data_IF_969888758251
#
_entry.id   IF_969888758251
#
_cell.length_a   1.000
_cell.length_b   1.000
_cell.length_c   1.000
_cell.angle_alpha   90.00
_cell.angle_beta   90.00
_cell.angle_gamma   90.00
#
_symmetry.space_group_name_H-M   'P 1'
#
loop_
_entity.id
_entity.type
_entity.pdbx_description
1 polymer ?
#
# COMPACT_ATOMS: atom_id res chain seq x y z
N UNK A 1 -4.75 59.29 21.57
CA UNK A 1 -3.28 58.73 21.09
C UNK A 1 -2.93 57.54 22.08
N UNK A 2 -2.82 56.50 21.18
CA UNK A 2 -2.78 54.84 21.92
C UNK A 2 -1.20 54.86 21.01
N UNK A 3 -0.76 54.28 21.61
CA UNK A 3 0.79 54.11 21.12
C UNK A 3 1.03 52.47 20.37
N UNK A 4 1.63 52.96 19.24
CA UNK A 4 1.36 53.03 17.72
C UNK A 4 2.83 51.74 18.12
N UNK A 5 3.92 52.43 18.78
CA UNK A 5 5.54 52.03 18.84
C UNK A 5 5.83 50.87 19.97
N UNK A 6 4.33 50.45 20.79
CA UNK A 6 4.17 49.32 21.75
C UNK A 6 4.15 47.98 21.45
N UNK A 7 3.04 48.25 19.57
CA UNK A 7 2.58 46.67 19.29
C UNK A 7 4.33 46.38 18.15
N UNK A 8 4.97 47.31 17.60
CA UNK A 8 5.78 46.93 16.72
C UNK A 8 7.01 46.43 17.83
N UNK A 9 7.20 46.85 18.53
CA UNK A 9 8.09 46.67 19.57
C UNK A 9 7.97 44.86 20.01
N UNK A 10 6.38 44.34 20.05
CA UNK A 10 6.33 43.78 21.08
C UNK A 10 6.88 42.37 19.51
N UNK A 11 5.98 42.65 18.79
CA UNK A 11 6.23 41.86 17.26
C UNK A 11 7.48 41.59 16.58
N UNK A 12 8.45 43.18 17.02
CA UNK A 12 10.16 42.71 16.70
C UNK A 12 10.37 41.83 17.75
N UNK A 13 10.42 42.10 18.77
CA UNK A 13 10.63 41.22 20.23
C UNK A 13 10.50 40.08 20.04
N UNK A 14 9.05 39.06 19.44
CA UNK A 14 8.92 38.12 19.27
C UNK A 14 9.11 37.21 18.23
N UNK A 15 9.74 37.88 17.44
CA UNK A 15 9.74 37.32 15.94
C UNK A 15 11.60 37.17 15.94
N UNK A 16 12.39 38.10 17.09
CA UNK A 16 13.95 37.98 17.79
C UNK A 16 13.76 36.39 18.56
N UNK A 17 12.68 36.50 18.97
CA UNK A 17 12.73 35.31 20.22
C UNK A 17 12.80 34.14 19.13
N UNK A 18 11.37 34.07 17.99
CA UNK A 18 11.57 33.01 17.65
C UNK A 18 12.32 32.47 16.07
N UNK A 19 13.16 34.02 16.02
CA UNK A 19 14.53 33.54 14.92
C UNK A 19 16.01 33.42 16.11
N UNK A 20 15.46 33.18 17.49
CA UNK A 20 16.88 33.09 17.77
C UNK A 20 17.65 31.64 17.59
N UNK A 21 19.10 31.91 17.55
CA UNK A 21 19.87 30.44 17.10
C UNK A 21 19.41 28.99 17.79
N UNK A 22 19.04 29.31 19.16
CA UNK A 22 18.63 28.29 19.94
C UNK A 22 17.14 27.30 19.10
N UNK A 23 16.29 28.37 18.49
CA UNK A 23 15.22 28.00 18.03
C UNK A 23 15.56 27.81 16.82
N UNK A 24 16.06 28.17 15.95
CA UNK A 24 16.40 27.90 14.37
C UNK A 24 17.44 26.48 14.55
N UNK A 25 18.22 26.41 15.55
CA UNK A 25 18.79 24.80 15.79
C UNK A 25 17.86 23.87 16.13
N UNK A 26 16.89 23.95 17.01
CA UNK A 26 15.93 22.86 16.78
C UNK A 26 15.12 22.54 16.05
N UNK A 27 14.56 23.73 15.24
CA UNK A 27 13.57 23.87 13.75
C UNK A 27 14.38 22.87 12.70
N UNK A 28 15.75 23.57 12.74
CA UNK A 28 16.73 22.66 11.92
C UNK A 28 17.18 21.11 12.14
N UNK A 29 17.37 20.68 13.44
CA UNK A 29 17.70 19.03 14.29
C UNK A 29 15.90 18.59 13.37
N UNK A 30 14.68 18.81 14.25
CA UNK A 30 13.60 18.80 14.09
C UNK A 30 13.17 18.57 12.25
N UNK A 31 13.70 19.32 11.49
CA UNK A 31 13.52 19.21 10.09
C UNK A 31 14.31 18.49 9.49
N UNK A 32 15.61 18.07 9.93
CA UNK A 32 16.37 17.37 9.72
C UNK A 32 16.07 15.62 9.60
N UNK A 33 15.35 15.88 11.01
CA UNK A 33 15.03 14.58 12.03
C UNK A 33 13.72 13.86 11.23
N UNK A 34 12.84 14.60 10.38
CA UNK A 34 12.00 15.01 9.82
C UNK A 34 11.71 14.15 8.17
N UNK A 35 13.41 14.88 7.75
CA UNK A 35 13.37 15.17 6.25
C UNK A 35 14.47 13.23 6.16
N UNK A 36 14.84 12.75 7.50
CA UNK A 36 15.66 11.62 7.65
C UNK A 36 14.89 10.51 7.94
N UNK A 37 13.50 10.58 8.66
CA UNK A 37 11.89 10.01 8.74
C UNK A 37 11.60 9.81 7.34
N UNK A 38 11.63 10.86 6.71
CA UNK A 38 10.58 10.69 5.08
C UNK A 38 11.63 10.46 4.13
N UNK A 39 12.88 10.59 4.20
CA UNK A 39 13.76 9.47 3.19
C UNK A 39 13.87 8.15 3.83
N UNK A 40 13.90 7.63 4.89
CA UNK A 40 13.66 6.26 5.20
C UNK A 40 11.97 5.87 4.70
N UNK A 41 11.47 6.61 4.90
CA UNK A 41 9.78 5.98 4.82
C UNK A 41 9.62 6.17 3.00
N UNK A 42 10.69 6.77 2.50
CA UNK A 42 10.71 6.73 0.77
C UNK A 42 11.23 5.85 -0.05
N UNK A 43 12.13 5.08 1.18
CA UNK A 43 12.82 3.60 0.77
C UNK A 43 11.92 2.58 0.53
N UNK A 44 10.85 2.62 1.54
CA UNK A 44 9.67 1.81 1.94
C UNK A 44 8.78 2.85 0.78
N UNK A 45 9.06 2.83 -0.43
CA UNK A 45 8.57 3.48 -1.74
C UNK A 45 6.92 3.43 -2.06
N UNK A 46 6.46 3.21 -1.26
CA UNK A 46 5.20 2.15 -0.93
C UNK A 46 3.46 3.04 -0.37
N UNK A 47 3.87 4.10 0.20
CA UNK A 47 3.04 5.13 0.92
C UNK A 47 2.88 5.79 -0.13
N UNK A 48 3.81 6.19 -1.28
CA UNK A 48 3.26 6.73 -2.61
C UNK A 48 2.24 6.01 -3.04
N UNK A 49 2.26 4.86 -3.36
CA UNK A 49 1.24 4.14 -4.49
C UNK A 49 -0.52 4.09 -3.65
N UNK A 50 -0.20 3.76 -2.31
CA UNK A 50 -1.76 3.75 -2.02
C UNK A 50 -1.73 5.11 -1.86
N UNK A 51 -1.28 6.43 -1.50
CA UNK A 51 -1.81 7.81 -1.59
C UNK A 51 -2.40 8.12 -3.10
N UNK A 52 -1.44 7.47 -3.91
CA UNK A 52 -1.96 7.41 -5.29
C UNK A 52 -3.35 7.21 -5.63
N UNK A 53 -3.40 5.86 -5.22
CA UNK A 53 -4.61 4.79 -5.32
C UNK A 53 -5.80 5.56 -4.42
N UNK A 54 -5.95 6.14 -3.38
CA UNK A 54 -6.58 6.82 -2.67
C UNK A 54 -7.53 8.19 -3.46
N UNK A 55 -6.06 8.87 -3.67
CA UNK A 55 -6.59 10.35 -4.86
C UNK A 55 -7.51 9.96 -5.60
N UNK A 56 -7.28 9.01 -5.92
CA UNK A 56 -7.45 8.33 -7.55
C UNK A 56 -9.03 7.94 -7.42
N UNK A 57 -9.41 7.52 -5.81
CA UNK A 57 -10.50 6.77 -5.46
C UNK A 57 -11.48 7.72 -4.79
N UNK A 58 -10.92 9.09 -4.19
CA UNK A 58 -11.67 9.96 -3.29
C UNK A 58 -12.13 10.78 -4.79
N UNK A 59 -11.55 11.30 -6.34
CA UNK A 59 -11.79 11.66 -7.27
C UNK A 59 -12.57 11.07 -8.08
N UNK A 60 -12.59 9.54 -8.12
CA UNK A 60 -14.21 8.48 -8.34
C UNK A 60 -14.93 8.56 -7.35
N UNK A 61 -15.14 8.43 -6.23
CA UNK A 61 -16.35 8.78 -5.75
C UNK A 61 -16.55 10.17 -6.03
N UNK A 62 -16.16 11.32 -6.15
CA UNK A 62 -16.47 12.97 -6.41
C UNK A 62 -17.71 13.23 -7.51
N UNK A 63 -17.28 12.15 -9.04
CA UNK A 63 -17.50 11.90 -9.67
C UNK A 63 -18.50 11.02 -9.72
N UNK A 64 -18.65 10.48 -9.24
CA UNK A 64 -19.59 9.14 -9.02
C UNK A 64 -21.18 9.88 -8.15
N UNK A 65 -20.85 10.09 -7.25
CA UNK A 65 -21.66 11.65 -6.94
C UNK A 65 -22.60 12.54 -7.31
N UNK A 66 -21.95 13.13 -7.87
CA UNK A 66 -22.38 13.99 -9.06
C UNK A 66 -22.69 13.79 -10.03
N UNK A 67 -22.30 12.71 -10.90
CA UNK A 67 -23.01 12.18 -11.75
C UNK A 67 -24.51 11.81 -11.90
N UNK A 68 -24.14 10.26 -10.71
CA UNK A 68 -25.43 9.99 -10.47
C UNK A 68 -26.38 10.64 -9.92
N UNK A 69 -26.67 11.99 -9.23
CA UNK A 69 -27.46 13.40 -9.01
C UNK A 69 -27.80 13.63 -10.39
N UNK A 70 -26.97 14.08 -11.26
CA UNK A 70 -27.26 14.84 -12.22
C UNK A 70 -27.81 13.79 -13.70
N UNK A 71 -27.73 12.40 -14.11
CA UNK A 71 -28.53 11.51 -14.79
C UNK A 71 -29.29 11.17 -14.39
N UNK A 72 -29.93 11.14 -13.07
CA UNK A 72 -31.45 10.89 -12.05
C UNK A 72 -32.19 12.02 -12.77
N UNK A 73 -31.14 12.93 -12.32
CA UNK A 73 -32.38 14.46 -12.65
C UNK A 73 -32.43 14.04 -14.18
N UNK A 74 -31.68 13.93 -14.83
CA UNK A 74 -31.87 13.99 -16.28
C UNK A 74 -32.62 12.49 -17.02
N UNK A 75 -32.82 12.17 -16.13
CA UNK A 75 -33.02 10.44 -16.66
C UNK A 75 -32.87 9.55 -17.35
N UNK A 76 -31.72 9.60 -17.39
CA UNK A 76 -30.02 8.78 -17.95
C UNK A 76 -30.00 7.20 -17.08
N UNK A 77 -30.70 6.67 -17.05
CA UNK A 77 -30.90 5.34 -16.08
C UNK A 77 -29.56 4.70 -16.54
N UNK A 78 -28.74 4.45 -18.03
CA UNK A 78 -27.93 3.31 -17.94
C UNK A 78 -26.61 4.05 -17.48
N UNK A 79 -26.58 5.57 -17.70
CA UNK A 79 -24.99 6.13 -16.86
C UNK A 79 -25.22 6.28 -15.44
N UNK A 80 -26.32 6.38 -14.85
CA UNK A 80 -26.70 6.41 -13.75
C UNK A 80 -26.33 5.01 -13.05
N UNK A 81 -26.25 3.96 -13.92
CA UNK A 81 -26.33 2.69 -13.62
C UNK A 81 -24.61 2.11 -13.03
N UNK A 82 -23.97 3.04 -14.25
CA UNK A 82 -22.43 3.49 -14.46
C UNK A 82 -21.69 3.68 -13.12
N UNK A 83 -22.41 4.88 -12.88
CA UNK A 83 -21.95 5.74 -11.97
C UNK A 83 -22.37 4.65 -10.54
N UNK A 84 -23.57 3.91 -10.16
CA UNK A 84 -23.02 3.56 -9.08
C UNK A 84 -21.59 2.46 -8.83
N UNK A 85 -21.78 1.64 -10.24
CA UNK A 85 -20.74 1.11 -10.31
C UNK A 85 -19.28 1.59 -9.92
N UNK A 86 -18.72 2.59 -10.35
CA UNK A 86 -17.84 3.55 -10.39
C UNK A 86 -17.86 3.81 -8.59
N UNK A 87 -18.77 4.39 -7.46
CA UNK A 87 -18.79 4.63 -6.56
C UNK A 87 -18.36 2.93 -6.02
N UNK A 88 -18.96 2.04 -6.09
CA UNK A 88 -19.15 0.48 -5.78
C UNK A 88 -17.52 0.39 -5.66
N UNK A 89 -16.70 0.39 -7.17
CA UNK A 89 -15.50 0.25 -6.84
C UNK A 89 -14.43 0.95 -6.24
N UNK A 90 -14.72 2.29 -6.09
CA UNK A 90 -13.69 3.22 -5.68
C UNK A 90 -13.80 3.26 -3.91
N UNK A 91 -14.92 2.67 -3.33
CA UNK A 91 -15.03 2.34 -2.29
C UNK A 91 -14.31 0.90 -1.93
N UNK A 92 -14.43 0.31 -2.61
CA UNK A 92 -13.83 -0.81 -2.59
C UNK A 92 -12.27 -0.74 -2.52
N UNK A 93 -11.64 0.22 -3.45
CA UNK A 93 -10.57 0.51 -3.32
C UNK A 93 -9.77 1.33 -2.08
N UNK A 94 -10.72 2.12 -1.38
CA UNK A 94 -10.41 2.59 -0.34
C UNK A 94 -10.43 1.61 1.02
N UNK A 95 -11.39 0.38 0.58
CA UNK A 95 -10.97 -0.53 1.74
C UNK A 95 -9.66 -1.31 1.19
N UNK A 96 -9.48 -1.77 -0.08
CA UNK A 96 -7.93 -2.20 -0.03
C UNK A 96 -6.70 -1.77 0.60
N UNK A 97 -7.07 -0.29 0.50
CA UNK A 97 -5.31 0.43 0.76
C UNK A 97 -5.89 0.45 2.47
N UNK A 98 -6.58 1.06 2.47
CA UNK A 98 -6.73 1.05 4.39
C UNK A 98 -7.81 0.84 5.16
N UNK A 99 -8.22 -0.22 4.33
CA UNK A 99 -8.76 -1.25 5.09
C UNK A 99 -8.70 -1.89 6.66
N UNK A 100 -7.54 -2.11 6.68
CA UNK A 100 -6.38 -2.65 8.00
C UNK A 100 -5.97 -1.61 8.46
N UNK A 101 -5.84 -0.58 8.42
CA UNK A 101 -5.88 0.77 9.34
C UNK A 101 -7.71 1.87 9.77
N UNK A 102 -8.64 1.09 9.57
CA UNK A 102 -9.42 1.85 10.05
C UNK A 102 -10.50 -0.09 10.26
N UNK A 103 -10.46 0.67 11.90
CA UNK A 103 -11.00 -0.54 12.53
C UNK A 103 -12.69 -1.29 11.70
N UNK A 104 -13.17 -0.28 11.62
CA UNK A 104 -14.77 -0.25 10.97
C UNK A 104 -14.92 -1.34 9.49
N UNK A 105 -13.93 -1.38 8.25
CA UNK A 105 -13.47 -2.17 7.59
C UNK A 105 -13.23 -3.37 7.75
N UNK A 106 -12.63 -3.80 8.68
CA UNK A 106 -11.82 -5.04 8.95
C UNK A 106 -12.27 -6.15 8.31
N UNK A 107 -14.12 -6.50 8.76
CA UNK A 107 -14.96 -6.98 8.28
C UNK A 107 -15.18 -7.25 6.74
N UNK A 108 -15.55 -5.83 6.13
CA UNK A 108 -15.74 -6.00 5.02
C UNK A 108 -14.32 -6.16 4.02
N UNK A 109 -13.00 -5.91 4.79
CA UNK A 109 -11.47 -6.69 4.37
C UNK A 109 -11.75 -8.10 3.71
N UNK A 110 -11.93 -8.67 5.41
CA UNK A 110 -12.21 -10.16 5.31
C UNK A 110 -13.05 -10.64 4.42
N UNK A 111 -14.11 -10.07 4.15
CA UNK A 111 -15.00 -10.80 3.05
C UNK A 111 -15.12 -10.76 1.65
N UNK A 112 -14.12 -9.23 1.23
CA UNK A 112 -13.30 -8.97 0.00
C UNK A 112 -12.67 -10.24 -0.35
N UNK A 113 -11.39 -10.48 0.81
CA UNK A 113 -10.33 -11.14 0.34
C UNK A 113 -10.99 -12.84 0.65
N UNK A 114 -12.27 -13.14 1.06
CA UNK A 114 -12.98 -14.31 0.96
C UNK A 114 -13.53 -14.75 -0.76
N UNK A 115 -13.65 -13.45 -1.70
CA UNK A 115 -14.63 -14.05 -2.53
C UNK A 115 -13.02 -13.65 -3.75
N UNK A 116 -12.60 -12.67 -3.56
CA UNK A 116 -11.71 -12.39 -4.60
C UNK A 116 -10.20 -12.59 -4.19
N UNK A 117 -9.64 -13.90 -3.98
CA UNK A 117 -7.92 -14.02 -3.77
C UNK A 117 -7.27 -12.82 -4.36
N UNK A 118 -6.88 -12.78 -5.44
CA UNK A 118 -6.57 -11.88 -6.19
C UNK A 118 -6.02 -10.88 -6.00
N UNK A 119 -7.28 -10.53 -5.07
CA UNK A 119 -6.69 -8.87 -4.83
C UNK A 119 -5.53 -8.77 -3.46
N UNK A 120 -5.43 -9.55 -3.27
CA UNK A 120 -4.55 -9.97 -2.07
C UNK A 120 -3.34 -9.87 -2.56
N UNK A 121 -2.72 -9.63 -3.57
CA UNK A 121 -1.79 -9.57 -4.63
C UNK A 121 -1.51 -8.07 -4.97
N UNK A 122 -0.79 -7.69 -5.05
CA UNK A 122 -0.27 -6.01 -5.42
C UNK A 122 -0.75 -5.91 -6.28
N UNK A 123 -0.16 -6.52 -7.71
CA UNK A 123 -0.81 -7.01 -9.17
C UNK A 123 -2.12 -7.26 -9.39
N UNK A 124 -3.17 -8.00 -8.55
CA UNK A 124 -4.33 -8.06 -8.65
C UNK A 124 -4.95 -6.88 -8.37
N UNK A 125 -4.81 -6.40 -7.23
CA UNK A 125 -5.26 -4.53 -7.25
C UNK A 125 -4.57 -3.91 -8.23
N UNK A 126 -3.49 -3.74 -8.72
CA UNK A 126 -3.27 -3.04 -10.12
C UNK A 126 -4.63 -3.48 -11.03
N UNK A 127 -4.94 -4.92 -11.56
CA UNK A 127 -6.01 -4.99 -12.31
C UNK A 127 -7.23 -4.44 -12.05
N UNK A 128 -7.24 -4.57 -10.95
CA UNK A 128 -8.95 -4.00 -10.63
C UNK A 128 -8.71 -2.18 -10.77
N UNK A 129 -8.01 -1.55 -10.42
CA UNK A 129 -7.76 -0.33 -10.51
C UNK A 129 -7.73 -0.02 -12.31
N UNK A 130 -6.76 -0.46 -12.78
CA UNK A 130 -6.87 -0.87 -14.48
C UNK A 130 -8.85 -0.69 -15.04
N UNK A 131 -9.33 -1.46 -14.47
CA UNK A 131 -10.51 -2.06 -14.81
C UNK A 131 -11.47 -0.72 -14.00
N UNK A 132 -11.46 -0.20 -12.99
CA UNK A 132 -12.14 1.06 -12.52
C UNK A 132 -11.95 2.34 -13.29
N UNK A 133 -10.64 2.74 -13.21
CA UNK A 133 -10.27 3.46 -14.51
C UNK A 133 -11.01 3.31 -16.05
N UNK A 134 -10.92 2.57 -16.63
CA UNK A 134 -11.39 2.27 -18.17
C UNK A 134 -12.81 2.51 -17.66
N UNK A 135 -13.51 1.91 -16.92
CA UNK A 135 -14.99 2.12 -16.70
C UNK A 135 -15.38 3.43 -16.41
N UNK A 136 -14.51 4.47 -15.68
CA UNK A 136 -14.29 5.36 -15.48
C UNK A 136 -14.36 6.37 -16.80
N UNK A 137 -13.81 6.32 -17.78
CA UNK A 137 -13.60 6.82 -19.22
C UNK A 137 -14.46 6.27 -19.99
N UNK A 138 -15.63 5.37 -19.40
CA UNK A 138 -16.84 5.02 -20.50
C UNK A 138 -17.47 6.19 -20.16
N UNK A 139 -17.84 7.15 -18.87
CA UNK A 139 -18.74 7.95 -18.77
C UNK A 139 -18.78 9.32 -19.73
N UNK A 140 -17.63 9.29 -21.35
CA UNK A 140 -17.73 10.54 -21.83
C UNK A 140 -17.71 11.87 -21.40
N UNK A 141 -17.08 12.20 -20.42
CA UNK A 141 -16.69 13.79 -20.11
C UNK A 141 -14.73 13.81 -19.69
N UNK A 142 -14.38 15.02 -20.12
CA UNK A 142 -13.69 15.40 -19.66
C UNK A 142 -12.60 14.99 -18.73
N UNK A 143 -13.70 15.30 -17.51
CA UNK A 143 -13.24 15.04 -16.20
C UNK A 143 -12.84 13.89 -15.62
N UNK A 144 -14.53 12.59 -16.16
CA UNK A 144 -13.39 11.35 -16.60
C UNK A 144 -12.37 10.69 -16.89
N UNK A 145 -12.33 11.45 -18.39
CA UNK A 145 -11.40 11.00 -19.26
C UNK A 145 -9.60 11.05 -18.33
N UNK A 146 -9.59 12.34 -17.63
CA UNK A 146 -8.57 12.77 -16.52
C UNK A 146 -8.41 11.70 -15.60
N UNK A 147 -9.33 11.49 -14.55
CA UNK A 147 -9.60 10.84 -13.46
C UNK A 147 -9.40 9.45 -14.27
N UNK A 148 -9.97 8.65 -15.19
CA UNK A 148 -10.09 7.72 -15.60
C UNK A 148 -8.63 6.73 -15.85
N UNK A 149 -8.26 7.79 -16.77
CA UNK A 149 -6.96 7.86 -17.47
C UNK A 149 -5.53 7.95 -16.10
N UNK A 150 -5.87 8.53 -14.95
CA UNK A 150 -4.74 8.67 -14.09
C UNK A 150 -5.15 6.82 -12.92
N UNK A 151 -6.41 6.74 -12.78
CA UNK A 151 -6.36 5.65 -12.32
C UNK A 151 -5.80 4.58 -13.17
N UNK A 152 -6.43 4.73 -14.59
CA UNK A 152 -5.36 3.04 -15.09
C UNK A 152 -4.27 3.27 -14.90
N UNK A 153 -2.84 4.74 -15.24
CA UNK A 153 -1.77 4.83 -14.87
C UNK A 153 -1.32 4.06 -13.59
N UNK A 154 -2.35 4.52 -11.99
CA UNK A 154 -1.96 3.93 -10.64
C UNK A 154 -2.06 2.53 -11.14
N UNK A 155 -3.02 1.86 -12.00
CA UNK A 155 -3.26 0.25 -11.76
C UNK A 155 -2.46 -0.23 -12.77
N UNK A 156 -1.49 0.15 -13.79
CA UNK A 156 -0.22 -0.28 -14.22
C UNK A 156 0.99 0.12 -13.23
N UNK A 157 1.03 0.81 -12.71
CA UNK A 157 1.96 0.99 -12.19
C UNK A 157 2.01 0.13 -10.71
N UNK A 158 0.90 -0.25 -10.19
CA UNK A 158 0.39 -1.91 -9.53
C UNK A 158 1.14 -2.91 -9.94
N UNK A 159 0.38 -2.91 -11.61
CA UNK A 159 0.71 -3.96 -11.58
C UNK A 159 2.56 -4.63 -12.17
N UNK A 160 3.31 -3.22 -12.64
CA UNK A 160 4.40 -3.09 -12.92
C UNK A 160 5.12 -3.62 -11.43
N UNK A 161 4.99 -2.90 -10.05
CA UNK A 161 5.44 -3.21 -9.34
C UNK A 161 5.14 -4.60 -8.28
N UNK A 162 4.29 -5.05 -8.69
CA UNK A 162 3.81 -6.58 -8.30
C UNK A 162 4.81 -7.48 -9.14
N UNK A 163 5.06 -7.18 -10.09
CA UNK A 163 5.28 -8.61 -10.85
C UNK A 163 7.25 -8.24 -10.65
N UNK A 164 7.60 -7.39 -10.37
CA UNK A 164 9.11 -7.00 -9.66
C UNK A 164 9.05 -7.35 -8.52
N UNK A 165 8.31 -7.15 -7.60
CA UNK A 165 8.25 -7.98 -5.94
C UNK A 165 8.35 -9.25 -6.47
N UNK A 166 7.64 -10.43 -7.03
CA UNK A 166 7.56 -11.61 -7.50
C UNK A 166 8.84 -11.83 -8.00
N UNK A 167 9.19 -11.28 -8.71
CA UNK A 167 10.60 -11.31 -9.10
C UNK A 167 11.71 -11.65 -8.34
N UNK A 168 11.75 -10.69 -7.79
CA UNK A 168 12.71 -10.38 -6.46
C UNK A 168 12.59 -11.43 -5.24
N UNK A 169 11.49 -12.30 -4.94
CA UNK A 169 10.81 -12.98 -3.88
C UNK A 169 11.39 -14.25 -5.00
N UNK A 170 11.36 -14.80 -5.90
CA UNK A 170 11.46 -15.42 -6.36
C UNK A 170 13.30 -16.03 -7.00
N UNK A 171 13.68 -14.68 -7.01
CA UNK A 171 15.50 -14.97 -6.98
C UNK A 171 15.97 -14.85 -5.63
N UNK A 172 14.91 -14.65 -4.42
CA UNK A 172 15.93 -14.70 -3.26
C UNK A 172 15.06 -16.22 -2.59
N UNK A 173 14.57 -16.78 -3.11
CA UNK A 173 14.31 -18.37 -3.00
C UNK A 173 15.18 -19.13 -3.43
N UNK A 174 16.28 -18.49 -4.70
CA UNK A 174 16.78 -19.12 -5.46
C UNK A 174 18.64 -19.10 -4.36
N UNK A 175 18.31 -17.83 -3.77
CA UNK A 175 19.87 -18.24 -2.77
C UNK A 175 19.40 -20.02 -1.59
N UNK A 176 20.48 -20.83 -1.95
CA UNK A 176 20.03 -22.07 -1.52
C UNK A 176 20.21 -21.87 0.02
N UNK A 177 19.19 -21.34 0.38
CA UNK A 177 18.98 -21.96 1.88
C UNK A 177 18.60 -23.39 1.89
N UNK A 178 18.98 -24.34 2.75
CA UNK A 178 18.82 -25.86 3.31
C UNK A 178 17.44 -25.61 3.82
N UNK A 179 15.99 -26.97 3.75
CA UNK A 179 15.64 -27.01 4.70
C UNK A 179 15.64 -26.98 5.86
N UNK A 180 16.93 -27.50 6.52
CA UNK A 180 17.57 -27.34 8.04
C UNK A 180 18.35 -25.86 8.45
N UNK A 181 18.75 -25.44 7.47
CA UNK A 181 19.31 -23.99 7.59
C UNK A 181 17.70 -23.05 7.69
N UNK A 182 16.73 -23.04 6.79
CA UNK A 182 15.46 -22.91 7.14
C UNK A 182 14.85 -22.63 8.41
N UNK A 183 14.73 -23.98 9.09
CA UNK A 183 14.37 -24.64 9.96
C UNK A 183 15.34 -23.89 11.48
N UNK A 184 16.31 -23.86 11.51
CA UNK A 184 16.83 -23.12 12.32
C UNK A 184 17.02 -21.69 12.77
N UNK A 185 16.88 -21.01 11.33
CA UNK A 185 16.83 -19.50 11.12
C UNK A 185 15.21 -18.99 11.33
N UNK A 186 14.08 -20.19 11.32
CA UNK A 186 12.82 -19.66 11.77
C UNK A 186 12.86 -20.01 12.96
N UNK A 187 13.26 -21.19 13.44
CA UNK A 187 13.12 -20.65 15.29
C UNK A 187 14.17 -19.71 15.90
N UNK A 188 15.02 -19.12 15.31
CA UNK A 188 15.40 -18.06 16.12
C UNK A 188 14.99 -16.64 15.46
N UNK A 189 14.26 -16.35 14.77
CA UNK A 189 12.73 -15.19 14.40
C UNK A 189 11.45 -15.47 15.31
N UNK A 190 11.45 -16.65 15.79
CA UNK A 190 10.23 -17.51 16.55
C UNK A 190 10.05 -16.88 17.70
N UNK A 191 10.44 -15.49 18.46
CA UNK A 191 10.54 -14.61 19.33
C UNK A 191 10.25 -15.20 20.77
N UNK A 192 8.69 -15.43 20.42
CA UNK A 192 7.33 -16.53 21.29
C UNK A 192 7.05 -17.56 21.41
N UNK A 193 8.07 -18.53 20.62
CA UNK A 193 8.24 -19.64 20.70
C UNK A 193 6.91 -20.87 20.11
N UNK A 194 5.73 -19.84 19.51
CA UNK A 194 4.33 -19.99 18.92
C UNK A 194 4.33 -21.19 17.64
N UNK A 195 5.19 -21.36 16.87
CA UNK A 195 5.73 -22.55 15.80
C UNK A 195 5.21 -21.29 14.68
N UNK A 196 4.84 -20.14 15.07
CA UNK A 196 4.26 -19.26 13.58
C UNK A 196 4.92 -17.76 13.84
N UNK A 197 5.39 -16.94 12.55
CA UNK A 197 5.53 -15.96 12.64
C UNK A 197 4.69 -14.84 12.54
N UNK A 198 4.95 -13.89 13.11
CA UNK A 198 4.47 -12.43 13.35
C UNK A 198 4.66 -11.83 11.65
N UNK A 199 4.16 -10.38 11.02
CA UNK A 199 4.26 -9.95 10.25
C UNK A 199 6.12 -9.17 10.16
N UNK A 200 5.81 -8.89 11.54
CA UNK A 200 7.53 -8.27 12.09
C UNK A 200 8.55 -9.59 12.27
N UNK A 201 8.03 -10.43 12.55
CA UNK A 201 8.97 -11.78 12.80
C UNK A 201 9.60 -12.36 11.67
N UNK A 202 8.28 -12.13 10.29
CA UNK A 202 8.62 -12.68 9.21
C UNK A 202 9.81 -11.93 8.49
N UNK A 203 9.27 -10.48 8.42
CA UNK A 203 10.37 -9.16 8.16
C UNK A 203 11.91 -9.57 8.76
N UNK A 204 12.10 -10.08 10.01
CA UNK A 204 13.28 -10.06 10.60
C UNK A 204 13.80 -11.22 10.14
N UNK A 205 13.30 -12.44 9.62
CA UNK A 205 13.90 -13.63 9.28
C UNK A 205 14.37 -13.44 7.67
N UNK A 206 13.55 -12.24 7.34
CA UNK A 206 14.16 -11.87 5.99
C UNK A 206 15.13 -11.18 5.51
N UNK A 207 15.32 -10.18 6.17
CA UNK A 207 15.92 -9.19 6.12
C UNK A 207 17.52 -9.61 7.02
N UNK A 208 17.25 -10.07 8.28
CA UNK A 208 18.41 -9.88 9.28
C UNK A 208 19.01 -11.59 8.60
N UNK A 209 18.28 -12.61 9.21
CA UNK A 209 18.79 -13.77 9.33
C UNK A 209 18.90 -14.41 7.82
N UNK A 210 18.46 -14.41 6.62
CA UNK A 210 18.49 -14.27 5.35
C UNK A 210 19.38 -13.50 4.66
N UNK A 211 19.45 -12.21 4.70
CA UNK A 211 20.22 -11.35 4.41
C UNK A 211 19.37 -10.58 3.42
N UNK A 212 18.61 -11.04 2.85
CA UNK A 212 17.65 -10.63 1.68
C UNK A 212 17.34 -9.26 1.62
N UNK A 213 17.86 -8.12 0.66
CA UNK A 213 17.48 -6.55 0.84
C UNK A 213 16.13 -6.50 -0.28
N UNK A 214 15.11 -6.78 0.67
CA UNK A 214 13.80 -6.83 0.44
C UNK A 214 13.15 -5.42 1.44
N UNK A 215 12.50 -4.89 0.73
CA UNK A 215 11.74 -3.55 1.27
C UNK A 215 10.44 -4.29 2.16
N UNK A 216 10.14 -3.46 3.14
CA UNK A 216 8.88 -3.62 4.05
C UNK A 216 7.49 -4.20 3.67
N UNK A 217 7.27 -3.77 2.17
CA UNK A 217 6.46 -4.20 1.31
C UNK A 217 6.94 -5.43 0.29
N UNK A 218 7.40 -5.73 0.51
CA UNK A 218 8.09 -6.93 -0.52
C UNK A 218 7.68 -8.26 0.38
N UNK A 219 8.75 -7.65 1.76
CA UNK A 219 7.78 -8.59 2.93
C UNK A 219 6.58 -8.84 3.27
N UNK A 220 5.64 -7.96 3.18
CA UNK A 220 4.01 -8.14 3.34
C UNK A 220 3.48 -8.72 2.41
N UNK A 221 4.15 -8.51 1.25
CA UNK A 221 3.55 -9.10 0.20
C UNK A 221 3.74 -10.67 -0.09
N UNK A 222 5.25 -10.80 0.51
CA UNK A 222 5.44 -12.21 0.62
C UNK A 222 4.47 -13.24 1.49
N UNK A 223 4.41 -12.64 2.96
CA UNK A 223 3.91 -12.56 4.02
C UNK A 223 2.20 -12.73 3.83
N UNK A 224 1.89 -11.86 3.10
CA UNK A 224 0.36 -12.33 2.07
C UNK A 224 0.48 -13.38 1.39
N UNK A 225 1.34 -13.63 0.42
CA UNK A 225 1.55 -15.25 -0.06
C UNK A 225 1.48 -16.00 0.69
N UNK A 226 1.81 -16.06 1.50
CA UNK A 226 2.21 -17.21 2.67
C UNK A 226 0.85 -16.99 3.95
N UNK A 227 0.51 -16.36 3.87
CA UNK A 227 -0.94 -16.32 5.16
C UNK A 227 -2.01 -16.14 4.43
N UNK A 228 -2.38 -17.94 3.58
CA UNK A 228 -3.32 -18.26 2.79
C UNK A 228 -4.85 -18.15 3.85
N UNK A 229 -4.89 -18.39 5.32
CA UNK A 229 -5.66 -18.12 6.22
C UNK A 229 -6.07 -16.86 6.99
N UNK A 230 -5.50 -15.95 6.73
CA UNK A 230 -5.49 -14.63 7.05
C UNK A 230 -5.45 -14.98 8.46
N UNK A 231 -4.94 -15.48 9.09
CA UNK A 231 -4.72 -15.65 10.54
C UNK A 231 -3.77 -14.40 11.22
N UNK A 232 -2.92 -13.62 10.18
CA UNK A 232 -1.78 -12.89 10.62
C UNK A 232 -0.80 -13.41 10.78
N UNK A 233 -0.16 -14.30 10.50
CA UNK A 233 0.40 -15.44 11.01
C UNK A 233 1.08 -16.55 10.12
N UNK A 234 2.58 -16.54 9.85
CA UNK A 234 2.80 -17.87 8.76
C UNK A 234 3.12 -18.76 9.91
N UNK A 235 3.08 -20.18 9.34
CA UNK A 235 3.49 -21.41 10.02
C UNK A 235 4.25 -21.98 9.13
N UNK A 236 5.72 -22.79 9.73
CA UNK A 236 7.11 -23.01 9.38
C UNK A 236 6.54 -23.81 7.92
N UNK A 237 5.47 -24.74 7.74
CA UNK A 237 5.05 -25.45 6.72
C UNK A 237 4.80 -24.45 5.51
N UNK A 238 4.09 -23.51 5.72
CA UNK A 238 4.00 -22.34 4.73
C UNK A 238 5.09 -21.91 4.19
N UNK A 239 5.77 -21.57 5.26
CA UNK A 239 7.13 -21.06 4.75
C UNK A 239 7.71 -21.75 4.05
N UNK A 240 8.13 -23.02 4.37
CA UNK A 240 8.78 -23.72 3.69
C UNK A 240 8.52 -24.35 2.27
N UNK A 241 7.27 -24.53 2.18
CA UNK A 241 6.52 -24.92 1.14
C UNK A 241 6.37 -23.89 0.06
N UNK A 242 5.98 -22.43 0.36
CA UNK A 242 6.48 -21.56 -0.57
C UNK A 242 7.93 -21.13 -0.52
N UNK A 243 8.88 -21.79 0.31
CA UNK A 243 10.66 -22.02 -0.29
C UNK A 243 10.72 -22.82 -1.36
N UNK A 244 9.88 -24.13 -0.82
CA UNK A 244 10.16 -24.95 -2.42
C UNK A 244 9.33 -24.80 -3.26
N UNK A 245 8.33 -24.48 -3.53
CA UNK A 245 7.57 -24.23 -4.62
C UNK A 245 7.98 -23.66 -5.76
N UNK A 246 8.94 -22.85 -6.02
CA UNK A 246 9.86 -22.35 -6.62
C UNK A 246 11.04 -23.08 -7.11
N UNK A 247 11.84 -24.09 -6.30
CA UNK A 247 12.47 -25.04 -6.25
C UNK A 247 12.01 -26.34 -7.85
N UNK A 248 10.96 -26.81 -7.80
CA UNK A 248 10.15 -27.96 -8.14
C UNK A 248 9.56 -27.29 -9.76
N UNK A 249 9.93 -25.32 -9.89
CA UNK A 249 9.43 -25.06 -11.40
C UNK A 249 10.60 -25.20 -12.27
N UNK A 250 11.71 -25.70 -12.03
CA UNK A 250 13.11 -25.74 -12.64
C UNK A 250 12.70 -27.13 -13.91
N UNK A 251 12.16 -27.61 -14.02
CA UNK A 251 11.89 -29.11 -14.38
C UNK A 251 10.93 -29.34 -15.61
N UNK A 252 10.21 -28.02 -15.60
CA UNK A 252 8.90 -27.93 -16.35
C UNK A 252 9.22 -27.39 -17.64
N UNK A 253 10.17 -26.24 -17.82
CA UNK A 253 10.75 -26.29 -19.05
C UNK A 253 11.40 -26.38 -20.31
N UNK A 254 11.24 -27.96 -19.74
CA UNK A 254 12.21 -29.11 -20.60
C UNK A 254 11.05 -30.48 -21.56
N UNK A 255 10.13 -30.24 -21.48
CA UNK A 255 9.33 -31.01 -22.67
C UNK A 255 8.65 -29.83 -23.55
#
# INVERSE_FOLDING_TARGET
MINSDATATSVTSAMRSALSPANLSEAGTFAKERTAEFQRNLHDGSWSLRFLALLGALAMITIAVLGFLHDVLMFKWISAIFEVYIFILAVVMIILEYGRSLSFFSKLEATVYKHALFVKYVWGRGVLYFIAGTLTIALDHLVALIVGGYVCLVGILFILVGRSTAKKLANARRSAVTPEQLQEKFAIADLDGKGALSKEQFGRLITEDLGLDLTRREVESAFLQLDCESRGRVSYESVLKWWKDDADMGDYEMV
#
